data_IF_770980662676
#
_entry.id   IF_770980662676
#
_cell.length_a   1.000
_cell.length_b   1.000
_cell.length_c   1.000
_cell.angle_alpha   90.00
_cell.angle_beta   90.00
_cell.angle_gamma   90.00
#
_symmetry.space_group_name_H-M   'P 1'
#
loop_
_entity.id
_entity.type
_entity.pdbx_description
1 polymer ?
#
# COMPACT_ATOMS: atom_id res chain seq x y z
N UNK A 1 -26.97 -40.98 19.36
CA UNK A 1 -27.90 -40.16 18.08
C UNK A 1 -26.95 -38.74 18.10
N UNK A 2 -25.73 -38.99 17.70
CA UNK A 2 -25.04 -36.95 17.15
C UNK A 2 -24.78 -37.06 15.82
N UNK A 3 -25.88 -36.01 15.64
CA UNK A 3 -25.58 -35.22 14.06
C UNK A 3 -24.42 -34.37 14.51
N UNK A 4 -23.37 -34.65 13.71
CA UNK A 4 -22.07 -33.97 13.41
C UNK A 4 -22.45 -33.52 12.25
N UNK A 5 -23.21 -32.09 12.62
CA UNK A 5 -23.49 -30.84 12.10
C UNK A 5 -21.91 -30.61 11.10
N UNK A 6 -21.35 -31.09 9.85
CA UNK A 6 -20.62 -30.89 9.11
C UNK A 6 -20.65 -29.06 8.88
N UNK A 7 -20.37 -28.32 9.50
CA UNK A 7 -19.80 -26.99 8.51
C UNK A 7 -18.98 -27.07 7.55
N UNK A 8 -19.18 -27.39 6.43
CA UNK A 8 -18.47 -27.33 5.39
C UNK A 8 -18.43 -25.58 5.47
N UNK A 9 -17.00 -24.94 5.22
CA UNK A 9 -16.50 -23.86 4.99
C UNK A 9 -17.10 -23.15 3.76
N UNK A 10 -17.53 -22.72 3.21
CA UNK A 10 -18.33 -22.34 1.90
C UNK A 10 -17.39 -21.42 1.33
N UNK A 11 -16.64 -21.97 0.81
CA UNK A 11 -15.57 -21.57 0.05
C UNK A 11 -16.40 -20.92 -1.08
N UNK A 12 -16.36 -19.20 -1.47
CA UNK A 12 -17.30 -18.73 -2.94
C UNK A 12 -16.93 -19.13 -3.86
N UNK A 13 -17.72 -19.50 -4.80
CA UNK A 13 -17.27 -19.80 -6.00
C UNK A 13 -16.51 -19.37 -6.89
N UNK A 14 -16.08 -19.82 -8.13
CA UNK A 14 -15.48 -18.83 -8.54
C UNK A 14 -15.99 -17.72 -9.34
N UNK A 15 -17.00 -17.88 -9.78
CA UNK A 15 -18.06 -16.04 -10.41
C UNK A 15 -18.35 -15.01 -8.90
N UNK A 16 -18.51 -15.71 -8.16
CA UNK A 16 -18.42 -14.86 -6.93
C UNK A 16 -16.86 -14.54 -6.24
N UNK A 17 -15.97 -15.09 -6.75
CA UNK A 17 -14.85 -14.29 -6.36
C UNK A 17 -13.99 -13.35 -7.45
N UNK A 18 -14.65 -13.78 -8.39
CA UNK A 18 -14.81 -12.64 -9.99
C UNK A 18 -15.43 -11.45 -9.72
N UNK A 19 -16.70 -11.73 -8.78
CA UNK A 19 -18.18 -10.48 -8.85
C UNK A 19 -17.36 -9.62 -7.46
N UNK A 20 -16.64 -10.30 -6.33
CA UNK A 20 -16.12 -9.47 -5.84
C UNK A 20 -14.64 -8.86 -5.71
N UNK A 21 -13.96 -9.48 -6.82
CA UNK A 21 -12.55 -8.35 -7.17
C UNK A 21 -13.27 -7.67 -7.97
N UNK A 22 -14.19 -7.21 -8.65
CA UNK A 22 -14.60 -6.77 -9.91
C UNK A 22 -14.97 -5.26 -9.33
N UNK A 23 -16.24 -6.29 -7.89
CA UNK A 23 -16.75 -5.01 -7.13
C UNK A 23 -15.94 -4.02 -6.27
N UNK A 24 -14.72 -4.62 -6.20
CA UNK A 24 -13.77 -4.18 -5.24
C UNK A 24 -12.17 -3.23 -6.03
N UNK A 25 -12.03 -3.56 -7.34
CA UNK A 25 -11.38 -3.03 -8.17
C UNK A 25 -12.53 -1.39 -8.44
N UNK A 26 -13.70 -1.60 -8.89
CA UNK A 26 -13.87 -0.27 -8.94
C UNK A 26 -14.62 0.69 -8.08
N UNK A 27 -13.79 0.62 -6.63
CA UNK A 27 -13.46 1.39 -5.66
C UNK A 27 -12.52 1.76 -5.60
N UNK A 28 -11.16 1.14 -5.71
CA UNK A 28 -9.78 1.39 -6.32
C UNK A 28 -9.74 2.57 -6.89
N UNK A 29 -8.81 3.73 -6.41
CA UNK A 29 -8.29 4.69 -7.02
C UNK A 29 -6.69 4.64 -6.85
N UNK A 30 -6.25 4.56 -8.24
CA UNK A 30 -4.62 5.42 -8.41
C UNK A 30 -4.50 7.00 -8.82
N UNK A 31 -3.24 7.41 -7.89
CA UNK A 31 -2.97 8.56 -7.58
C UNK A 31 -1.60 8.78 -8.65
N UNK A 32 -1.67 9.62 -9.71
CA UNK A 32 -0.59 10.12 -10.51
C UNK A 32 0.01 11.28 -10.54
N UNK A 33 0.91 11.46 -9.68
CA UNK A 33 1.65 13.41 -9.61
C UNK A 33 2.23 13.87 -10.66
N UNK A 34 1.88 15.20 -10.61
CA UNK A 34 2.82 16.17 -11.58
C UNK A 34 3.07 17.16 -11.04
N UNK A 35 4.35 17.60 -11.40
CA UNK A 35 5.01 19.09 -11.31
C UNK A 35 3.70 20.37 -10.68
N UNK A 36 2.50 20.27 -11.46
CA UNK A 36 1.50 20.83 -11.98
C UNK A 36 0.28 20.63 -10.43
N UNK A 37 0.44 19.52 -10.45
CA UNK A 37 -1.14 18.73 -9.70
C UNK A 37 -0.97 17.24 -9.54
N UNK A 38 -1.85 16.73 -9.66
CA UNK A 38 -2.33 15.50 -9.54
C UNK A 38 -3.80 14.57 -10.48
N UNK A 39 -3.72 12.87 -10.68
CA UNK A 39 -4.64 12.91 -11.29
C UNK A 39 -5.30 11.39 -10.06
N UNK A 40 -6.78 11.81 -10.13
CA UNK A 40 -7.07 10.55 -8.97
C UNK A 40 -7.93 9.60 -10.47
N UNK A 41 -7.51 8.40 -10.66
CA UNK A 41 -7.82 7.62 -11.81
C UNK A 41 -8.27 6.38 -11.14
N UNK A 42 -9.43 6.03 -12.06
CA UNK A 42 -10.27 4.65 -11.57
C UNK A 42 -9.38 3.21 -11.77
N UNK A 43 -9.32 2.21 -11.32
CA UNK A 43 -8.51 1.10 -11.06
C UNK A 43 -9.13 -0.64 -12.66
N UNK A 44 -10.84 0.41 -12.42
CA UNK A 44 -11.37 -1.16 -12.98
C UNK A 44 -10.97 -0.30 -14.73
N UNK A 45 -11.37 0.77 -15.16
CA UNK A 45 -11.27 1.19 -16.74
C UNK A 45 -10.37 2.86 -16.52
N UNK A 46 -9.33 2.96 -15.92
CA UNK A 46 -8.21 4.06 -15.42
C UNK A 46 -8.96 4.84 -16.34
N UNK A 47 -10.37 5.85 -15.97
CA UNK A 47 -10.81 6.49 -16.23
C UNK A 47 -10.28 8.15 -14.95
N UNK A 48 -10.21 9.29 -15.66
CA UNK A 48 -9.79 9.91 -14.66
C UNK A 48 -11.28 10.80 -13.96
N UNK A 49 -11.10 10.37 -13.00
CA UNK A 49 -12.24 11.02 -11.86
C UNK A 49 -11.59 12.29 -11.81
N UNK A 50 -10.99 12.59 -11.12
CA UNK A 50 -10.51 13.50 -10.65
C UNK A 50 -8.91 14.36 -11.03
N UNK A 51 -9.19 15.47 -11.56
CA UNK A 51 -7.51 16.08 -11.86
C UNK A 51 -7.48 17.68 -11.57
N UNK A 52 -6.62 17.57 -10.77
CA UNK A 52 -6.52 18.76 -9.71
C UNK A 52 -5.29 19.52 -9.96
N UNK A 53 -5.36 20.33 -10.06
CA UNK A 53 -4.08 21.30 -10.42
C UNK A 53 -3.48 22.37 -9.63
N UNK A 54 -2.66 22.08 -8.24
CA UNK A 54 -2.23 23.37 -7.25
C UNK A 54 -2.67 24.48 -7.13
N UNK A 55 -2.21 25.27 -8.49
CA UNK A 55 -2.72 26.43 -8.44
C UNK A 55 -4.08 27.19 -8.48
N UNK A 56 -4.94 26.08 -8.54
CA UNK A 56 -6.72 26.14 -8.31
C UNK A 56 -7.00 25.55 -7.30
N UNK A 57 -6.16 25.47 -5.91
CA UNK A 57 -6.19 25.30 -4.51
C UNK A 57 -6.02 26.08 -3.79
N UNK A 58 -7.14 27.00 -2.70
CA UNK A 58 -6.40 27.54 -1.88
C UNK A 58 -6.08 27.44 -0.64
N UNK A 59 -6.31 25.99 -0.17
CA UNK A 59 -6.19 25.45 1.03
C UNK A 59 -6.13 23.66 0.82
N UNK A 60 -4.70 23.18 1.81
CA UNK A 60 -4.77 21.98 1.68
C UNK A 60 -4.91 20.99 3.34
N UNK A 61 -6.28 20.24 3.80
CA UNK A 61 -6.08 20.18 5.40
C UNK A 61 -5.31 18.92 5.75
N UNK A 62 -4.67 18.46 6.23
CA UNK A 62 -4.07 17.05 6.34
C UNK A 62 -4.61 16.23 7.85
N UNK A 63 -4.75 15.18 7.36
CA UNK A 63 -4.91 14.19 8.70
C UNK A 63 -4.51 12.57 7.98
N UNK A 64 -3.98 11.97 9.18
CA UNK A 64 -3.72 10.67 8.45
C UNK A 64 -4.55 9.86 7.96
N UNK A 65 -5.53 10.14 7.68
CA UNK A 65 -6.63 9.33 7.52
C UNK A 65 -7.21 9.76 6.16
N UNK A 66 -6.83 11.43 5.40
CA UNK A 66 -7.81 12.15 4.14
C UNK A 66 -6.78 13.49 4.18
N UNK A 67 -6.65 13.92 2.84
CA UNK A 67 -6.03 14.94 2.31
C UNK A 67 -7.92 15.86 1.97
N UNK A 68 -7.90 16.59 2.64
CA UNK A 68 -8.92 17.98 2.25
C UNK A 68 -8.49 18.95 2.07
N UNK A 69 -9.14 18.98 0.15
CA UNK A 69 -8.59 20.18 -0.69
C UNK A 69 -9.86 20.88 -0.38
N UNK A 70 -9.08 22.54 -0.91
CA UNK A 70 -10.36 23.30 -0.31
C UNK A 70 -9.79 24.57 -1.27
N UNK A 71 -11.25 24.69 -1.94
CA UNK A 71 -11.44 25.73 -3.06
C UNK A 71 -12.18 26.80 -3.13
N UNK A 72 -12.47 27.68 -3.18
CA UNK A 72 -13.37 28.83 -3.29
C UNK A 72 -14.49 29.18 -1.63
N UNK A 73 -13.36 28.93 -0.45
CA UNK A 73 -13.92 28.77 0.88
C UNK A 73 -14.60 27.44 1.17
N UNK A 74 -14.08 25.99 0.28
CA UNK A 74 -15.60 25.50 0.43
C UNK A 74 -14.69 23.81 0.11
N UNK A 75 -15.16 22.85 0.45
CA UNK A 75 -14.45 21.63 0.39
C UNK A 75 -14.33 21.32 -0.96
N UNK A 76 -13.80 21.26 -1.59
CA UNK A 76 -13.53 20.52 -2.86
C UNK A 76 -13.50 19.03 -3.06
N UNK A 77 -12.57 18.93 -2.31
CA UNK A 77 -12.21 17.11 -2.73
C UNK A 77 -11.54 16.18 -1.37
N UNK A 78 -12.47 15.50 -1.05
CA UNK A 78 -11.61 15.05 0.14
C UNK A 78 -11.25 13.97 -0.45
N UNK A 79 -9.77 12.82 -0.80
CA UNK A 79 -8.56 11.74 -0.43
C UNK A 79 -8.31 11.14 0.08
N UNK A 80 -8.98 10.11 0.40
CA UNK A 80 -8.44 9.14 1.43
C UNK A 80 -7.54 8.52 1.87
N UNK A 81 -7.04 7.59 2.65
CA UNK A 81 -5.23 7.20 2.41
C UNK A 81 -5.45 5.83 1.77
N UNK A 82 -6.55 5.15 1.62
CA UNK A 82 -6.98 3.85 1.24
C UNK A 82 -6.11 3.94 -0.52
N UNK A 83 -6.10 5.31 -1.13
CA UNK A 83 -5.76 5.37 -2.61
C UNK A 83 -4.28 4.99 -2.80
N UNK A 84 -4.37 4.35 -3.70
CA UNK A 84 -3.09 4.22 -4.43
C UNK A 84 -2.04 5.27 -4.69
N UNK A 85 -0.64 5.30 -4.29
CA UNK A 85 -0.04 6.58 -4.53
C UNK A 85 -0.12 7.52 -3.19
N UNK A 86 -1.40 7.59 -2.59
CA UNK A 86 -1.29 8.60 -1.08
C UNK A 86 -0.42 9.12 -0.41
N UNK A 87 0.68 7.90 0.26
CA UNK A 87 1.82 8.85 0.82
C UNK A 87 2.63 9.38 -0.43
N UNK A 88 2.85 9.18 -1.57
CA UNK A 88 3.33 10.17 -2.10
C UNK A 88 3.14 11.44 -2.27
N UNK A 89 1.57 11.42 -2.82
CA UNK A 89 0.95 12.62 -2.73
C UNK A 89 1.36 13.09 -1.26
N UNK A 90 1.08 13.01 -0.72
CA UNK A 90 1.31 14.24 0.71
C UNK A 90 2.84 14.03 0.79
N UNK A 91 3.37 13.68 0.15
CA UNK A 91 4.90 14.20 0.54
C UNK A 91 5.45 15.82 -0.64
N UNK A 92 4.37 15.56 -1.55
CA UNK A 92 4.63 16.32 -2.68
C UNK A 92 3.38 17.56 -2.61
N UNK A 93 3.21 17.43 -1.77
CA UNK A 93 2.36 18.81 -1.46
C UNK A 93 3.21 20.14 -1.77
N UNK A 94 3.33 21.18 -2.40
CA UNK A 94 3.78 22.07 -2.60
C UNK A 94 3.89 23.22 -1.29
N UNK A 95 4.58 23.89 -0.76
CA UNK A 95 4.81 24.62 0.37
C UNK A 95 4.03 25.89 0.33
N UNK A 96 3.16 26.10 0.99
CA UNK A 96 2.24 27.72 0.86
C UNK A 96 1.14 27.37 1.20
N UNK A 97 0.07 25.77 1.59
CA UNK A 97 -1.15 26.02 1.87
C UNK A 97 -1.31 25.71 3.45
N UNK A 98 -1.71 26.84 4.10
CA UNK A 98 -1.60 27.15 5.63
C UNK A 98 -2.15 26.04 6.33
N UNK A 99 -3.23 25.17 6.27
CA UNK A 99 -3.83 24.32 6.84
C UNK A 99 -2.94 22.89 6.52
N UNK A 100 -1.78 23.03 5.72
CA UNK A 100 -1.34 21.94 5.41
C UNK A 100 -0.28 21.50 7.14
N UNK A 101 0.28 20.51 7.38
CA UNK A 101 0.94 20.44 8.58
C UNK A 101 2.60 19.43 7.68
N UNK A 102 3.17 20.47 7.08
CA UNK A 102 4.52 20.31 6.24
C UNK A 102 5.66 19.44 7.92
N UNK A 103 5.29 20.38 8.70
CA UNK A 103 5.96 19.65 10.07
C UNK A 103 6.05 18.42 10.38
N UNK A 104 4.96 18.14 10.52
CA UNK A 104 4.35 16.84 11.17
C UNK A 104 4.88 16.00 9.91
N UNK A 105 4.30 15.75 8.83
CA UNK A 105 4.29 14.90 7.58
C UNK A 105 5.72 14.55 7.62
N UNK A 106 6.53 16.07 7.44
CA UNK A 106 8.11 15.28 7.95
C UNK A 106 8.28 14.38 8.66
N UNK A 107 8.38 14.55 9.79
CA UNK A 107 8.29 13.81 11.48
C UNK A 107 7.52 12.62 11.21
N UNK A 108 6.42 12.46 10.38
CA UNK A 108 6.06 11.30 10.44
C UNK A 108 6.83 10.34 9.27
N UNK A 109 7.02 10.60 8.34
CA UNK A 109 8.18 9.98 7.18
C UNK A 109 9.35 9.50 7.40
N UNK A 110 9.84 10.61 8.95
CA UNK A 110 11.28 10.39 9.62
C UNK A 110 11.16 9.53 10.18
N UNK A 111 9.92 9.13 10.65
CA UNK A 111 9.99 8.43 11.98
C UNK A 111 9.67 6.90 11.53
N UNK A 112 9.72 6.58 9.80
CA UNK A 112 9.54 5.42 9.61
C UNK A 112 10.53 4.62 9.46
N UNK A 113 10.46 3.07 10.10
CA UNK A 113 11.10 2.05 10.42
C UNK A 113 11.27 1.38 8.82
N UNK A 114 12.36 0.40 8.60
CA UNK A 114 12.34 -0.74 7.65
C UNK A 114 11.81 -1.61 7.63
N UNK A 115 11.15 -2.15 6.77
CA UNK A 115 10.59 -3.30 6.37
C UNK A 115 11.15 -4.36 6.00
N UNK A 116 11.24 -5.59 6.50
CA UNK A 116 12.06 -6.73 6.50
C UNK A 116 11.73 -7.24 5.50
N UNK A 117 9.96 -7.41 4.92
CA UNK A 117 9.72 -8.01 4.28
C UNK A 117 9.82 -7.20 2.74
N UNK A 118 9.34 -6.28 2.49
CA UNK A 118 9.78 -5.06 1.18
C UNK A 118 11.27 -4.69 0.88
N UNK A 119 11.35 -4.16 2.09
CA UNK A 119 13.14 -2.70 2.21
C UNK A 119 12.75 -1.99 2.24
N UNK A 120 11.14 -1.76 2.33
CA UNK A 120 10.97 0.21 2.66
C UNK A 120 11.03 0.23 3.71
N UNK A 121 11.57 2.15 3.96
CA UNK A 121 11.27 2.46 5.20
C UNK A 121 9.75 2.83 5.14
N UNK A 122 8.71 2.41 5.72
CA UNK A 122 7.35 2.35 5.71
C UNK A 122 6.83 1.52 6.78
N UNK A 123 7.61 1.27 7.92
CA UNK A 123 7.08 0.72 9.07
C UNK A 123 6.63 1.79 10.27
N UNK A 124 5.14 1.43 10.46
CA UNK A 124 4.88 2.37 11.48
C UNK A 124 3.69 1.54 12.42
N UNK A 125 4.20 1.74 13.99
CA UNK A 125 3.29 1.04 15.16
C UNK A 125 3.61 -0.96 14.66
N UNK A 126 3.09 -1.41 14.12
CA UNK A 126 3.07 -2.94 13.65
C UNK A 126 3.12 -3.27 12.10
N UNK A 127 3.02 -2.25 11.53
CA UNK A 127 2.49 -2.99 9.99
C UNK A 127 3.62 -1.95 9.08
N UNK A 128 3.93 -3.03 7.52
CA UNK A 128 4.25 -2.00 6.52
C UNK A 128 3.20 -0.76 5.76
N UNK A 129 3.02 0.59 5.40
CA UNK A 129 2.41 0.47 4.61
C UNK A 129 2.18 0.65 3.37
N UNK A 130 3.85 -0.09 2.97
CA UNK A 130 3.68 0.08 1.80
C UNK A 130 3.10 -1.54 0.71
N UNK A 131 3.87 -3.01 1.80
CA UNK A 131 3.61 -3.95 1.75
C UNK A 131 2.07 -4.34 2.07
N UNK A 132 1.93 -4.30 3.21
CA UNK A 132 0.88 -4.36 4.33
C UNK A 132 1.18 -5.45 5.07
N UNK A 133 2.45 -5.95 5.39
CA UNK A 133 2.97 -7.04 6.10
C UNK A 133 3.13 -6.66 7.66
N UNK A 134 2.73 -7.49 8.57
CA UNK A 134 3.25 -7.01 9.48
C UNK A 134 4.43 -7.34 10.28
N UNK A 135 4.65 -6.49 11.71
CA UNK A 135 6.32 -6.37 12.00
C UNK A 135 5.94 -7.81 13.02
N UNK A 136 7.52 -8.59 13.04
CA UNK A 136 7.25 -9.68 13.81
C UNK A 136 7.02 -9.14 15.69
N UNK A 137 6.06 -10.12 16.05
CA UNK A 137 5.49 -9.48 17.28
C UNK A 137 5.36 -11.36 17.69
N UNK A 138 4.79 -11.03 19.06
CA UNK A 138 4.73 -12.24 20.06
C UNK A 138 3.70 -13.06 19.66
N UNK A 139 2.64 -12.44 18.91
CA UNK A 139 1.37 -13.30 18.31
C UNK A 139 2.11 -13.60 17.22
N UNK A 140 2.83 -13.16 16.39
CA UNK A 140 3.48 -14.00 15.19
C UNK A 140 4.73 -15.23 15.86
N UNK A 141 5.26 -14.44 16.30
CA UNK A 141 6.45 -16.27 17.33
C UNK A 141 4.72 -17.26 17.67
N UNK A 142 3.58 -17.45 17.89
CA UNK A 142 2.76 -18.87 18.34
C UNK A 142 2.89 -19.18 16.55
N UNK A 143 2.73 -18.67 15.78
CA UNK A 143 2.38 -19.21 14.45
C UNK A 143 3.32 -19.72 13.51
N UNK A 144 4.64 -19.08 13.55
CA UNK A 144 6.20 -19.13 13.08
C UNK A 144 7.20 -19.51 14.14
N UNK A 145 7.92 -20.15 13.84
CA UNK A 145 8.89 -20.93 14.55
C UNK A 145 10.00 -19.62 15.02
N UNK A 146 10.38 -18.73 13.61
CA UNK A 146 10.94 -17.52 13.62
C UNK A 146 10.66 -16.96 13.26
N UNK A 147 11.69 -15.53 13.64
CA UNK A 147 10.96 -14.41 12.12
C UNK A 147 11.97 -14.50 11.13
N UNK A 148 12.88 -15.19 11.36
CA UNK A 148 13.59 -15.54 9.46
C UNK A 148 12.52 -16.56 8.90
N UNK A 149 11.56 -17.69 9.43
CA UNK A 149 11.08 -18.30 8.78
C UNK A 149 9.21 -17.31 8.66
N UNK A 150 9.21 -16.19 9.44
CA UNK A 150 7.62 -15.17 8.83
C UNK A 150 8.92 -14.65 7.38
N UNK A 151 9.19 -14.18 7.94
CA UNK A 151 9.59 -12.78 6.66
C UNK A 151 9.99 -13.74 5.51
N UNK A 152 10.75 -14.91 5.20
CA UNK A 152 10.84 -15.70 4.05
C UNK A 152 9.55 -16.38 3.86
N UNK A 153 8.59 -16.69 4.35
CA UNK A 153 7.67 -16.61 4.03
C UNK A 153 6.81 -15.50 3.00
N UNK A 154 6.64 -14.53 4.04
CA UNK A 154 6.47 -12.80 2.89
C UNK A 154 7.00 -12.99 1.96
N UNK A 155 8.24 -12.87 2.21
CA UNK A 155 8.86 -12.51 0.89
C UNK A 155 8.70 -13.08 -0.39
N UNK A 156 8.60 -14.39 -0.20
CA UNK A 156 7.87 -15.74 -1.27
C UNK A 156 6.29 -15.63 -2.07
N UNK A 157 5.68 -14.92 -0.93
CA UNK A 157 4.02 -14.02 -1.35
C UNK A 157 4.94 -13.00 -2.34
N UNK A 158 5.74 -11.87 -1.57
CA UNK A 158 5.66 -10.40 -1.95
C UNK A 158 6.21 -10.72 -3.58
N UNK A 159 7.32 -11.66 -3.52
CA UNK A 159 8.04 -11.78 -4.85
C UNK A 159 7.53 -12.49 -5.96
N UNK A 160 6.72 -13.43 -4.94
CA UNK A 160 6.20 -13.98 -6.69
C UNK A 160 5.77 -13.06 -7.91
N UNK A 161 5.69 -13.77 -8.85
CA UNK A 161 5.64 -13.54 -10.14
C UNK A 161 3.86 -13.25 -10.51
N UNK A 162 3.22 -12.56 -11.38
CA UNK A 162 1.82 -12.77 -11.48
C UNK A 162 1.82 -13.94 -13.04
N UNK A 163 2.88 -14.12 -13.40
CA UNK A 163 2.28 -15.08 -14.97
C UNK A 163 4.05 -15.78 -14.75
N UNK A 164 4.14 -16.86 -15.18
CA UNK A 164 4.80 -18.00 -15.67
C UNK A 164 6.41 -16.94 -16.33
N UNK A 165 5.94 -16.16 -17.21
CA UNK A 165 6.70 -15.85 -18.17
C UNK A 165 7.22 -14.22 -17.55
N UNK A 166 7.14 -13.74 -16.17
CA UNK A 166 7.49 -12.85 -15.60
C UNK A 166 8.89 -12.85 -15.35
N UNK A 167 9.74 -11.81 -15.29
CA UNK A 167 10.81 -11.88 -14.50
C UNK A 167 10.94 -12.16 -12.89
N UNK A 168 11.16 -12.84 -12.14
CA UNK A 168 11.30 -12.56 -10.62
C UNK A 168 12.42 -11.55 -10.24
N UNK A 169 11.64 -10.38 -9.66
CA UNK A 169 12.63 -9.39 -8.84
C UNK A 169 12.76 -8.75 -7.48
N UNK A 170 13.62 -9.58 -7.11
CA UNK A 170 13.89 -8.93 -5.83
C UNK A 170 14.50 -8.06 -5.50
N UNK A 171 13.65 -6.86 -5.54
CA UNK A 171 14.36 -5.51 -5.14
C UNK A 171 13.45 -4.97 -4.08
N UNK A 172 14.27 -3.27 -3.58
CA UNK A 172 13.14 -2.68 -3.11
C UNK A 172 13.21 -1.48 -3.14
N UNK A 173 12.76 -1.43 -4.15
CA UNK A 173 12.29 -0.12 -5.49
C UNK A 173 11.54 0.55 -4.63
N UNK A 174 11.86 2.23 -4.61
CA UNK A 174 11.34 2.99 -3.76
C UNK A 174 9.81 3.54 -4.90
N UNK A 175 8.75 2.89 -3.61
CA UNK A 175 7.56 2.87 -4.46
C UNK A 175 6.64 3.49 -3.56
N UNK A 176 5.18 4.04 -4.14
CA UNK A 176 3.93 4.65 -2.98
C UNK A 176 4.78 5.62 -2.58
N UNK A 177 5.92 6.09 -2.60
CA UNK A 177 6.42 7.44 -2.05
C UNK A 177 7.23 7.19 -0.46
N UNK A 178 7.59 5.64 -0.37
CA UNK A 178 8.68 5.23 0.48
C UNK A 178 9.85 4.78 0.11
N UNK A 179 10.71 5.56 0.72
CA UNK A 179 12.25 5.38 0.25
C UNK A 179 13.05 3.86 0.45
N UNK A 180 14.18 3.36 -0.14
CA UNK A 180 14.48 2.45 0.07
C UNK A 180 15.32 2.30 1.06
N UNK A 181 15.38 1.06 1.75
CA UNK A 181 16.31 1.03 3.25
C UNK A 181 17.44 0.66 2.80
N UNK A 182 18.61 1.09 2.82
CA UNK A 182 20.12 0.56 2.19
C UNK A 182 20.89 -0.61 3.22
N UNK A 183 20.31 -0.72 4.13
CA UNK A 183 20.60 -1.83 4.79
C UNK A 183 20.23 -3.44 4.67
N UNK A 184 18.46 -2.91 4.06
CA UNK A 184 17.64 -4.29 3.92
C UNK A 184 18.36 -4.93 3.09
N UNK A 185 18.36 -6.70 3.28
CA UNK A 185 19.07 -7.55 2.68
C UNK A 185 17.68 -8.87 2.08
N UNK A 186 16.93 -9.26 0.35
CA UNK A 186 16.52 -10.30 1.18
C UNK A 186 16.73 -11.78 1.41
N UNK A 187 15.79 -12.16 1.84
CA UNK A 187 16.43 -13.42 2.64
C UNK A 187 16.04 -14.68 1.93
N UNK A 188 15.40 -14.46 0.60
CA UNK A 188 15.16 -15.52 0.05
C UNK A 188 16.09 -15.23 -1.43
N UNK A 189 15.73 -16.03 -2.36
CA UNK A 189 16.56 -16.08 -4.23
C UNK A 189 15.50 -16.30 -4.63
N UNK A 190 16.02 -16.54 -5.52
CA UNK A 190 15.17 -16.31 -7.59
C UNK A 190 14.56 -17.79 -7.00
N UNK A 191 15.61 -18.96 -6.82
CA UNK A 191 15.20 -20.27 -6.81
C UNK A 191 14.61 -20.46 -5.99
N UNK A 192 14.44 -20.27 -4.59
CA UNK A 192 13.59 -20.64 -3.63
C UNK A 192 12.19 -20.20 -3.97
N UNK A 193 12.25 -18.72 -5.00
CA UNK A 193 10.67 -18.12 -5.72
C UNK A 193 10.48 -19.45 -6.25
N UNK A 194 11.19 -19.75 -7.44
CA UNK A 194 10.89 -20.50 -8.76
C UNK A 194 10.68 -22.04 -7.80
N UNK A 195 10.75 -22.66 -7.28
CA UNK A 195 10.66 -23.80 -6.18
C UNK A 195 9.27 -23.42 -5.35
N UNK A 196 8.93 -22.70 -5.28
CA UNK A 196 8.17 -21.91 -4.30
C UNK A 196 6.42 -22.21 -5.37
N UNK A 197 6.76 -22.04 -6.98
CA UNK A 197 5.74 -21.88 -7.65
C UNK A 197 5.30 -23.32 -8.86
N UNK A 198 6.31 -24.32 -8.42
CA UNK A 198 6.48 -25.73 -8.77
C UNK A 198 5.42 -26.40 -8.32
#
# INVERSE_FOLDING_TARGET
>A
MMKRFWRWLLLPSKKQISQMFRERLREMREISITAHGFRVEKLDDGSVEHDVVWRRLEDIHFSPEKLVLIRNGSVYLEIPNEYSGWYALVQQVPVGYPGYDYGGVKQFFASLAGCDVCGLLAVTSHKCLSCGSDVWNEQLAQEYATREAYVREKQLDLFEPSGEDETIDIHNCAEGGFPSDPAWRALVTEEEIRENMA
#
